data_IF_620920853789
#
_entry.id   IF_620920853789
#
_cell.length_a   1.000
_cell.length_b   1.000
_cell.length_c   1.000
_cell.angle_alpha   90.00
_cell.angle_beta   90.00
_cell.angle_gamma   90.00
#
_symmetry.space_group_name_H-M   'P 1'
#
loop_
_entity.id
_entity.type
_entity.pdbx_description
1 polymer ?
#
# COMPACT_ATOMS: atom_id res chain seq x y z
N UNK A 1 21.81 -18.66 18.48
CA UNK A 1 22.51 -17.21 19.41
C UNK A 1 23.23 -17.44 19.00
N UNK A 2 23.67 -16.13 17.94
CA UNK A 2 25.52 -15.81 17.77
C UNK A 2 25.68 -15.28 19.04
N UNK A 3 27.21 -15.34 18.84
CA UNK A 3 27.76 -14.86 20.69
C UNK A 3 29.16 -14.41 20.06
N UNK A 4 29.41 -13.10 20.43
CA UNK A 4 30.72 -12.76 19.88
C UNK A 4 32.24 -13.55 20.60
N UNK A 5 32.89 -13.30 20.08
CA UNK A 5 34.69 -13.79 20.55
C UNK A 5 34.88 -13.04 21.82
N UNK A 6 35.79 -13.71 22.33
CA UNK A 6 36.23 -12.79 23.34
C UNK A 6 36.83 -11.55 23.28
N UNK A 7 36.58 -11.08 23.44
CA UNK A 7 37.60 -9.06 23.25
C UNK A 7 36.78 -9.08 21.89
N UNK A 8 35.84 -9.06 21.34
CA UNK A 8 34.76 -8.58 20.19
C UNK A 8 33.42 -8.12 20.38
N UNK A 9 33.09 -7.28 19.81
CA UNK A 9 31.42 -6.45 20.03
C UNK A 9 30.95 -6.96 18.70
N UNK A 10 29.62 -7.52 18.68
CA UNK A 10 29.04 -7.73 17.60
C UNK A 10 27.69 -5.98 17.37
N UNK A 11 28.02 -5.79 16.49
CA UNK A 11 26.54 -5.09 15.89
C UNK A 11 25.93 -5.22 15.45
N UNK A 12 24.47 -4.59 15.61
CA UNK A 12 23.15 -5.21 14.61
C UNK A 12 23.40 -3.63 13.94
N UNK A 13 22.86 -3.92 12.97
CA UNK A 13 22.34 -2.60 12.12
C UNK A 13 21.51 -2.83 11.05
N UNK A 14 19.89 -2.81 11.43
CA UNK A 14 18.74 -2.56 10.82
C UNK A 14 18.71 -1.38 9.88
N UNK A 15 18.46 -1.40 8.73
CA UNK A 15 17.79 -0.44 7.70
C UNK A 15 16.64 -0.47 7.88
N UNK A 16 16.47 1.13 7.82
CA UNK A 16 14.56 1.73 8.08
C UNK A 16 14.32 1.36 6.88
N UNK A 17 13.50 0.51 6.92
CA UNK A 17 12.14 0.95 5.40
C UNK A 17 13.04 0.41 4.54
N UNK A 18 13.90 -0.50 4.76
CA UNK A 18 14.62 -0.86 2.97
C UNK A 18 14.57 -1.22 2.10
N UNK A 19 12.88 -2.26 1.88
CA UNK A 19 12.55 -2.85 1.07
C UNK A 19 11.55 -1.59 0.44
N UNK A 20 11.15 -0.87 1.11
CA UNK A 20 10.48 0.51 0.68
C UNK A 20 10.64 1.62 0.23
N UNK A 21 11.89 2.00 0.41
CA UNK A 21 12.94 2.59 -0.37
C UNK A 21 13.41 2.06 -1.60
N UNK A 22 13.47 0.94 -1.68
CA UNK A 22 13.94 -0.09 -2.98
C UNK A 22 12.81 0.59 -3.72
N UNK A 23 11.27 0.04 -3.25
CA UNK A 23 9.79 0.26 -4.28
C UNK A 23 10.01 1.78 -4.59
N UNK A 24 10.31 2.51 -3.35
CA UNK A 24 9.96 3.53 -3.69
C UNK A 24 10.43 4.65 -4.86
N UNK A 25 12.07 4.20 -5.03
CA UNK A 25 12.78 4.51 -5.75
C UNK A 25 13.07 4.01 -7.25
N UNK A 26 13.03 2.62 -6.99
CA UNK A 26 12.82 1.69 -8.41
C UNK A 26 11.39 1.97 -9.04
N UNK A 27 9.95 2.98 -8.40
CA UNK A 27 8.93 2.90 -9.39
C UNK A 27 8.82 4.31 -9.57
N UNK A 28 9.92 5.40 -9.28
CA UNK A 28 9.88 6.68 -8.79
C UNK A 28 8.48 7.36 -8.89
N UNK A 29 8.14 6.71 -7.99
CA UNK A 29 6.81 7.37 -7.38
C UNK A 29 6.85 8.53 -6.57
N UNK A 30 6.71 9.83 -6.85
CA UNK A 30 7.07 11.01 -6.04
C UNK A 30 6.95 10.86 -4.64
N UNK A 31 4.72 10.42 -4.66
CA UNK A 31 4.34 10.11 -3.42
C UNK A 31 4.92 9.48 -2.60
N UNK A 32 5.60 8.16 -2.69
CA UNK A 32 5.77 7.28 -2.29
C UNK A 32 7.55 7.74 -1.70
N UNK A 33 7.91 8.36 -2.50
CA UNK A 33 9.39 8.91 -2.25
C UNK A 33 9.33 9.80 -1.25
N UNK A 34 8.68 11.03 -1.04
CA UNK A 34 7.98 11.71 0.57
C UNK A 34 7.85 10.66 1.41
N UNK A 35 6.79 9.61 1.11
CA UNK A 35 6.17 8.78 2.54
C UNK A 35 7.49 8.25 3.05
N UNK A 36 8.09 7.26 2.19
CA UNK A 36 9.38 6.69 2.60
C UNK A 36 10.50 7.67 3.56
N UNK A 37 10.49 9.34 3.11
CA UNK A 37 11.95 10.03 3.41
C UNK A 37 11.10 10.73 4.80
N UNK A 38 10.08 10.40 4.91
CA UNK A 38 9.25 10.78 6.48
C UNK A 38 9.78 10.55 7.18
N UNK A 39 10.00 10.40 8.44
CA UNK A 39 9.77 10.28 10.06
C UNK A 39 8.28 8.57 10.61
N UNK A 40 7.57 8.86 10.14
CA UNK A 40 7.20 7.46 9.81
C UNK A 40 6.16 7.33 8.54
N UNK A 41 7.05 6.44 7.86
CA UNK A 41 6.15 6.19 6.48
C UNK A 41 4.85 5.47 6.63
N UNK A 42 4.15 4.63 7.80
CA UNK A 42 3.08 3.82 8.15
C UNK A 42 2.13 4.85 7.87
N UNK A 43 2.61 6.22 8.95
CA UNK A 43 1.35 7.34 9.34
C UNK A 43 1.45 8.08 8.12
N UNK A 44 2.36 8.07 7.25
CA UNK A 44 2.03 8.83 6.52
C UNK A 44 1.07 8.39 4.94
N UNK A 45 0.97 7.00 4.85
CA UNK A 45 0.44 5.87 3.99
C UNK A 45 -0.82 6.01 4.70
N UNK A 46 -1.09 6.15 5.53
CA UNK A 46 -2.69 6.56 6.18
C UNK A 46 -3.22 7.75 6.19
N UNK A 47 -2.33 8.64 5.86
CA UNK A 47 -2.83 10.10 5.80
C UNK A 47 -3.30 10.25 4.49
N UNK A 48 -2.63 8.87 3.44
CA UNK A 48 -2.88 9.61 1.97
C UNK A 48 -4.28 8.23 1.79
N UNK A 49 -4.11 7.00 2.50
CA UNK A 49 -5.44 5.78 1.83
C UNK A 49 -6.62 6.54 3.25
N UNK A 50 -6.69 6.85 3.92
CA UNK A 50 -7.91 7.51 5.00
C UNK A 50 -7.95 9.28 4.71
N UNK A 51 -7.89 9.75 3.97
CA UNK A 51 -7.50 11.37 3.70
C UNK A 51 -8.69 12.62 4.58
N UNK A 52 -9.95 11.92 5.26
CA UNK A 52 -10.76 12.67 6.05
C UNK A 52 -10.98 12.37 7.48
N UNK A 53 -9.53 11.34 8.02
CA UNK A 53 -9.46 11.05 9.59
C UNK A 53 -9.07 12.62 10.19
N UNK A 54 -9.34 13.75 9.69
CA UNK A 54 -8.44 14.50 10.43
C UNK A 54 -7.61 14.54 10.86
N UNK A 55 -6.59 14.99 9.94
CA UNK A 55 -4.94 14.70 9.80
C UNK A 55 -4.71 15.97 10.54
N UNK A 56 -3.73 16.37 10.87
CA UNK A 56 -2.82 18.19 11.86
C UNK A 56 -1.30 17.70 11.01
N UNK A 57 -1.20 19.14 11.45
CA UNK A 57 0.47 19.21 11.35
C UNK A 57 1.45 18.44 12.05
N UNK A 58 0.64 18.35 13.45
CA UNK A 58 1.61 17.25 14.33
C UNK A 58 1.43 16.05 14.05
N UNK A 59 3.02 15.64 13.97
CA UNK A 59 2.83 14.22 13.65
C UNK A 59 2.96 13.08 14.59
N UNK A 60 3.17 13.80 16.04
CA UNK A 60 2.67 12.93 16.96
C UNK A 60 1.12 12.29 17.21
N UNK A 61 0.66 13.60 16.91
CA UNK A 61 -1.06 13.71 17.15
C UNK A 61 -1.29 12.81 15.86
N UNK A 62 -1.18 12.91 14.90
CA UNK A 62 -1.20 11.67 13.46
C UNK A 62 -0.62 10.53 13.43
N UNK A 63 0.39 10.17 14.49
CA UNK A 63 0.45 8.57 14.56
C UNK A 63 -0.12 8.22 15.76
N UNK A 64 -0.55 9.51 16.71
CA UNK A 64 -2.17 8.65 17.71
C UNK A 64 -3.27 8.10 16.98
N UNK A 65 -3.60 8.95 15.95
CA UNK A 65 -4.46 8.88 15.40
C UNK A 65 -4.48 7.68 14.42
N UNK A 66 -3.13 7.34 13.53
CA UNK A 66 -3.18 5.98 12.82
C UNK A 66 -3.20 4.74 13.69
N UNK A 67 -3.06 5.14 15.01
CA UNK A 67 -2.70 3.87 16.01
C UNK A 67 -4.38 3.49 16.44
N UNK A 68 -5.24 4.50 16.18
CA UNK A 68 -6.50 4.27 16.54
C UNK A 68 -6.68 2.66 15.97
N UNK A 69 -7.67 1.94 16.44
CA UNK A 69 -8.75 0.78 16.04
C UNK A 69 -9.02 1.06 14.52
N UNK A 70 -8.72 0.23 13.62
CA UNK A 70 -9.66 0.06 12.05
C UNK A 70 -10.71 -1.40 11.92
N UNK A 71 -9.78 -2.14 12.54
CA UNK A 71 -10.42 -3.38 11.72
C UNK A 71 -9.94 -4.56 12.44
N UNK A 72 -10.69 -5.01 13.73
CA UNK A 72 -10.47 -6.13 14.56
C UNK A 72 -9.48 -5.80 15.76
N UNK A 73 -8.62 -6.25 15.90
CA UNK A 73 -7.39 -5.88 16.79
C UNK A 73 -6.17 -5.21 16.20
N UNK A 74 -6.71 -4.58 14.47
CA UNK A 74 -5.61 -3.78 13.62
C UNK A 74 -5.76 -2.60 13.59
N UNK A 75 -4.86 -1.57 14.02
CA UNK A 75 -4.79 0.35 13.64
C UNK A 75 -4.82 0.45 12.61
N UNK A 76 -5.40 1.57 11.66
CA UNK A 76 -4.45 2.40 10.06
C UNK A 76 -3.55 1.97 9.94
N UNK A 77 -2.32 2.25 10.86
CA UNK A 77 -0.96 2.49 10.75
C UNK A 77 -0.88 0.32 10.90
N UNK A 78 -1.05 -0.14 11.46
CA UNK A 78 -0.85 -2.01 11.40
C UNK A 78 -1.35 -2.07 9.99
N UNK A 79 -2.56 -2.04 9.43
CA UNK A 79 -3.07 -1.89 8.21
C UNK A 79 -2.11 -1.38 6.75
N UNK A 80 -2.00 -0.21 7.02
CA UNK A 80 -0.39 0.33 6.22
C UNK A 80 0.59 -0.36 6.57
N UNK A 81 1.22 -0.99 6.92
CA UNK A 81 2.49 -1.86 7.32
C UNK A 81 2.32 -2.72 6.69
N UNK A 82 1.36 -3.53 7.12
CA UNK A 82 1.18 -5.16 6.55
C UNK A 82 0.55 -5.13 5.02
N UNK A 83 -0.41 -4.39 4.79
CA UNK A 83 -1.32 -4.64 3.57
C UNK A 83 -0.24 -3.48 2.12
N UNK A 84 0.75 -2.76 3.06
CA UNK A 84 1.49 -1.97 1.40
C UNK A 84 2.48 -2.53 1.36
N UNK A 85 3.05 -3.11 2.43
CA UNK A 85 4.24 -4.29 2.36
C UNK A 85 4.05 -5.73 1.04
N UNK A 86 2.83 -6.21 1.51
CA UNK A 86 1.96 -7.08 0.49
C UNK A 86 1.95 -6.47 -0.80
N UNK A 87 1.33 -5.22 -0.96
CA UNK A 87 1.28 -4.40 -1.99
C UNK A 87 2.23 -4.25 -3.01
N UNK A 88 3.53 -3.74 -2.61
CA UNK A 88 4.19 -3.65 -2.59
C UNK A 88 5.58 -4.36 -3.92
N UNK A 89 4.78 -5.63 -2.60
CA UNK A 89 5.39 -7.47 -3.74
C UNK A 89 4.11 -7.50 -4.73
N UNK A 90 3.35 -6.72 -5.02
CA UNK A 90 2.27 -7.06 -6.19
C UNK A 90 1.64 -8.29 -5.66
N UNK A 91 0.85 -8.29 -4.27
CA UNK A 91 -0.04 -9.42 -4.07
C UNK A 91 -1.47 -8.79 -4.36
N UNK A 92 -2.11 -9.79 -4.82
CA UNK A 92 -3.32 -9.76 -4.94
C UNK A 92 -4.17 -9.17 -3.66
N UNK A 93 -5.43 -8.67 -3.48
CA UNK A 93 -6.50 -8.75 -2.64
C UNK A 93 -6.52 -9.89 -1.70
N UNK A 94 -6.69 -10.65 -2.33
CA UNK A 94 -7.10 -11.93 -1.68
C UNK A 94 -5.87 -12.21 -0.72
N UNK A 95 -4.80 -12.39 -1.19
CA UNK A 95 -3.49 -12.39 -0.70
C UNK A 95 -3.53 -11.31 0.68
N UNK A 96 -3.29 -10.41 0.52
CA UNK A 96 -3.17 -9.42 1.26
C UNK A 96 -4.16 -9.48 2.58
N UNK A 97 -5.40 -9.98 2.61
CA UNK A 97 -6.63 -10.35 3.60
C UNK A 97 -6.25 -11.36 3.71
N UNK A 98 -5.89 -12.20 3.57
CA UNK A 98 -5.16 -13.89 4.18
C UNK A 98 -4.16 -13.59 4.93
N UNK A 99 -3.21 -12.21 4.92
CA UNK A 99 -2.16 -12.21 5.43
C UNK A 99 -2.36 -11.83 6.28
N UNK A 100 -3.18 -10.12 6.57
CA UNK A 100 -3.62 -9.19 7.45
C UNK A 100 -5.14 -9.63 8.22
N UNK A 101 -5.46 -10.26 7.42
CA UNK A 101 -6.81 -11.04 8.63
C UNK A 101 -7.97 -9.87 8.03
N UNK A 102 -8.05 -9.56 7.42
CA UNK A 102 -8.82 -8.28 6.77
C UNK A 102 -10.17 -8.99 5.75
N UNK A 103 -11.02 -8.17 5.47
CA UNK A 103 -12.09 -8.75 4.74
C UNK A 103 -11.47 -8.31 3.16
N UNK A 104 -11.64 -9.37 2.22
CA UNK A 104 -11.19 -8.90 1.01
C UNK A 104 -11.58 -7.38 0.20
N UNK A 105 -12.93 -7.54 0.41
CA UNK A 105 -13.01 -5.72 0.76
C UNK A 105 -11.94 -4.74 0.71
N UNK A 106 -12.22 -4.47 2.02
CA UNK A 106 -11.12 -3.81 2.92
C UNK A 106 -9.91 -4.21 1.72
N UNK A 107 -9.27 -5.21 2.14
CA UNK A 107 -8.12 -5.36 1.32
C UNK A 107 -7.80 -4.72 -0.43
N UNK A 108 -8.95 -4.94 -1.22
CA UNK A 108 -9.56 -4.27 -2.44
C UNK A 108 -9.28 -2.72 -2.32
N UNK A 109 -10.12 -2.27 -1.11
CA UNK A 109 -10.10 -0.56 -0.89
C UNK A 109 -8.93 -0.28 -0.73
N UNK A 110 -8.36 -1.01 0.11
CA UNK A 110 -6.95 -0.44 0.81
C UNK A 110 -5.93 -0.19 -1.07
N UNK A 111 -5.99 -1.27 -1.52
CA UNK A 111 -5.22 -1.09 -3.26
C UNK A 111 -5.95 -0.09 -4.27
N UNK A 112 -7.10 -0.17 -4.40
CA UNK A 112 -7.71 0.68 -4.89
C UNK A 112 -7.02 2.06 -4.30
N UNK A 113 -7.03 2.80 -3.13
CA UNK A 113 -6.35 4.12 -2.89
C UNK A 113 -4.89 4.19 -2.47
N UNK A 114 -4.48 3.03 -2.83
CA UNK A 114 -2.69 2.86 -3.03
C UNK A 114 -2.15 3.00 -4.36
N UNK A 115 -2.57 2.03 -5.04
CA UNK A 115 -2.05 2.17 -6.54
C UNK A 115 -3.06 2.61 -7.54
N UNK A 116 -4.58 2.79 -7.01
CA UNK A 116 -5.20 2.78 -7.68
C UNK A 116 -6.19 2.36 -8.49
N UNK A 117 -6.92 2.41 -9.28
CA UNK A 117 -7.69 1.52 -10.21
C UNK A 117 -9.44 1.95 -10.59
N UNK A 118 -9.60 0.92 -11.05
CA UNK A 118 -11.02 0.79 -11.60
C UNK A 118 -12.15 -0.01 -11.21
N UNK A 119 -13.25 -0.19 -10.74
CA UNK A 119 -14.13 -0.87 -9.61
C UNK A 119 -15.62 -0.73 -10.53
N UNK A 120 -16.68 -1.80 -10.20
CA UNK A 120 -17.97 -1.52 -11.19
C UNK A 120 -18.43 -0.98 -9.58
N UNK A 121 -19.16 0.14 -10.03
CA UNK A 121 -20.11 0.52 -9.14
C UNK A 121 -21.32 -0.47 -7.93
N UNK A 122 -21.44 -1.42 -8.74
CA UNK A 122 -22.71 -2.51 -8.16
C UNK A 122 -21.39 -3.05 -6.97
N UNK A 123 -20.44 -3.16 -6.96
CA UNK A 123 -19.52 -3.62 -6.07
C UNK A 123 -18.84 -2.94 -4.95
N UNK A 124 -19.07 -1.80 -5.02
CA UNK A 124 -18.98 -0.75 -4.24
C UNK A 124 -20.33 -0.26 -3.41
N UNK A 125 -21.90 -0.35 -4.02
CA UNK A 125 -22.73 -0.72 -3.04
C UNK A 125 -22.98 -2.06 -2.73
N UNK A 126 -22.79 -3.17 -3.17
CA UNK A 126 -22.81 -3.88 -2.19
C UNK A 126 -21.68 -4.19 -1.28
N UNK A 127 -20.57 -4.06 -1.32
CA UNK A 127 -19.74 -3.68 0.18
C UNK A 127 -20.25 -2.85 1.28
N UNK A 128 -20.66 -1.50 0.74
CA UNK A 128 -21.05 -0.55 1.47
C UNK A 128 -22.73 -1.47 2.24
N UNK A 129 -23.47 -2.14 1.66
CA UNK A 129 -24.20 -2.30 2.29
C UNK A 129 -24.11 -3.62 3.37
N UNK A 130 -23.45 -4.24 2.93
CA UNK A 130 -22.56 -5.56 4.24
C UNK A 130 -21.92 -4.82 5.35
N UNK A 131 -21.46 -3.56 5.02
CA UNK A 131 -20.08 -3.10 5.98
C UNK A 131 -20.44 -1.09 5.82
N UNK A 132 -21.62 -1.26 6.56
CA UNK A 132 -21.54 0.67 6.28
C UNK A 132 -20.78 1.39 7.05
N UNK A 133 -19.66 0.80 7.80
CA UNK A 133 -18.21 1.85 8.50
C UNK A 133 -17.03 1.12 7.92
N UNK A 134 -17.48 0.50 6.92
CA UNK A 134 -16.17 0.36 5.98
C UNK A 134 -15.01 1.35 5.18
N UNK A 135 -15.87 2.41 5.06
CA UNK A 135 -15.38 3.84 4.34
C UNK A 135 -15.65 3.26 2.84
N UNK A 136 -16.69 2.59 2.52
CA UNK A 136 -16.93 1.98 1.19
C UNK A 136 -17.57 3.14 0.19
N UNK A 137 -17.53 4.11 1.07
CA UNK A 137 -18.39 5.52 0.64
C UNK A 137 -17.40 6.46 0.67
N UNK A 138 -16.32 6.57 0.50
CA UNK A 138 -15.54 7.89 0.51
C UNK A 138 -15.28 6.87 -0.64
N UNK A 139 -14.89 5.69 -1.92
CA UNK A 139 -14.54 5.69 -2.79
C UNK A 139 -14.88 6.01 -3.64
N UNK A 140 -16.66 6.25 -3.22
CA UNK A 140 -17.70 7.19 -4.27
C UNK A 140 -17.47 8.65 -4.34
N UNK A 141 -16.60 9.11 -3.34
CA UNK A 141 -16.38 10.46 -2.83
C UNK A 141 -15.31 10.91 -3.93
N UNK A 142 -14.47 10.03 -3.87
CA UNK A 142 -13.00 10.30 -4.09
C UNK A 142 -12.77 9.69 -6.06
N UNK A 143 -13.60 8.99 -6.37
CA UNK A 143 -13.58 8.61 -7.45
C UNK A 143 -14.61 9.37 -8.79
N UNK A 144 -13.66 9.23 -9.84
CA UNK A 144 -14.40 9.29 -11.61
C UNK A 144 -15.40 8.36 -11.86
N UNK A 145 -16.85 9.07 -12.03
CA UNK A 145 -17.60 7.79 -12.64
C UNK A 145 -17.25 7.49 -14.08
N UNK A 146 -17.05 6.52 -14.57
CA UNK A 146 -17.20 6.53 -15.61
C UNK A 146 -18.09 5.72 -16.69
N UNK A 147 -19.16 6.25 -17.48
CA UNK A 147 -19.50 5.36 -18.24
C UNK A 147 -19.42 4.16 -19.36
N UNK A 148 -19.55 2.89 -18.89
CA UNK A 148 -18.77 1.81 -19.98
C UNK A 148 -20.38 1.31 -20.93
N UNK A 149 -20.93 1.80 -21.01
CA UNK A 149 -22.47 1.20 -22.00
C UNK A 149 -23.40 0.43 -20.73
N UNK A 150 -22.76 -0.92 -20.54
CA UNK A 150 -23.11 -1.55 -19.87
C UNK A 150 -22.98 -1.79 -18.31
N UNK A 151 -21.93 -1.24 -18.09
CA UNK A 151 -22.44 -0.75 -16.46
C UNK A 151 -21.36 0.60 -16.18
N UNK A 152 -21.56 1.31 -14.67
CA UNK A 152 -21.10 1.95 -14.50
C UNK A 152 -19.90 1.56 -13.47
N UNK A 153 -18.69 2.25 -13.82
CA UNK A 153 -17.69 2.13 -13.39
C UNK A 153 -16.59 3.31 -11.79
N UNK A 154 -16.34 2.96 -11.19
CA UNK A 154 -15.55 4.18 -10.84
C UNK A 154 -13.93 4.04 -10.72
N UNK A 155 -13.44 5.24 -11.00
CA UNK A 155 -12.09 5.15 -11.26
C UNK A 155 -11.31 5.71 -10.23
N UNK A 156 -10.49 5.44 -9.31
CA UNK A 156 -9.60 5.88 -8.39
C UNK A 156 -8.54 6.16 -8.66
N UNK A 157 -7.66 7.24 -8.46
CA UNK A 157 -6.38 7.75 -9.25
C UNK A 157 -5.52 7.07 -8.15
N UNK A 158 -5.53 6.89 -6.75
CA UNK A 158 -4.80 6.09 -6.24
C UNK A 158 -3.44 6.88 -5.33
N UNK A 159 -2.79 6.65 -4.05
CA UNK A 159 -1.67 7.54 -3.94
C UNK A 159 -0.72 7.37 -4.80
N UNK A 160 -0.12 6.29 -5.32
CA UNK A 160 0.66 5.87 -6.00
C UNK A 160 1.13 4.59 -6.95
N UNK A 161 0.25 5.59 -7.98
CA UNK A 161 0.26 5.01 -9.07
C UNK A 161 1.07 4.60 -9.92
N UNK A 162 2.67 5.35 -9.66
CA UNK A 162 4.21 4.91 -10.18
C UNK A 162 4.88 3.37 -9.24
N UNK A 163 4.26 3.14 -8.78
CA UNK A 163 4.42 1.79 -7.99
C UNK A 163 3.85 0.61 -8.96
N UNK A 164 2.42 0.77 -9.24
CA UNK A 164 1.92 -0.18 -10.04
C UNK A 164 2.08 -0.50 -11.74
N UNK A 165 2.68 0.71 -12.08
CA UNK A 165 3.34 1.28 -13.53
C UNK A 165 4.55 0.04 -13.45
N UNK A 166 5.24 0.73 -12.18
CA UNK A 166 6.84 -0.26 -12.41
C UNK A 166 6.55 -1.71 -12.37
N UNK A 167 5.57 -2.04 -11.60
CA UNK A 167 5.15 -3.53 -11.74
C UNK A 167 4.78 -3.85 -12.67
N UNK A 168 3.94 -3.45 -14.01
CA UNK A 168 3.69 -3.64 -14.97
C UNK A 168 4.75 -3.59 -16.35
N UNK A 169 5.69 -2.50 -15.92
CA UNK A 169 7.11 -2.90 -16.90
C UNK A 169 7.90 -3.93 -16.47
N UNK A 170 8.51 -4.25 -15.03
CA UNK A 170 8.99 -5.42 -14.77
C UNK A 170 8.12 -6.87 -15.27
N UNK A 171 6.83 -7.10 -15.10
CA UNK A 171 6.15 -7.86 -15.92
C UNK A 171 6.96 -8.11 -17.24
N UNK A 172 6.54 -6.67 -18.04
CA UNK A 172 6.72 -7.03 -19.55
C UNK A 172 8.15 -6.98 -19.64
N UNK A 173 8.99 -6.66 -19.06
CA UNK A 173 10.52 -7.20 -19.03
C UNK A 173 10.97 -8.50 -19.32
N UNK A 174 9.88 -9.18 -17.85
CA UNK A 174 10.40 -10.59 -17.15
C UNK A 174 10.12 -11.48 -18.45
N UNK A 175 8.12 -11.29 -19.23
CA UNK A 175 8.00 -12.07 -20.01
C UNK A 175 8.72 -11.52 -21.60
N UNK A 176 9.54 -10.73 -22.35
CA UNK A 176 10.03 -10.20 -23.07
C UNK A 176 11.36 -11.02 -22.79
N UNK A 177 11.96 -10.71 -21.97
CA UNK A 177 13.42 -11.60 -21.92
C UNK A 177 13.75 -13.05 -20.90
N UNK A 178 12.75 -13.24 -20.51
CA UNK A 178 12.64 -14.42 -19.22
C UNK A 178 13.63 -14.22 -18.41
N UNK A 179 14.01 -12.62 -17.72
CA UNK A 179 14.98 -12.42 -17.31
C UNK A 179 15.40 -10.80 -16.45
N UNK A 180 15.32 -10.37 -15.36
CA UNK A 180 15.07 -9.17 -14.56
C UNK A 180 16.72 -8.92 -14.09
N UNK A 181 17.16 -7.41 -14.74
CA UNK A 181 18.43 -7.40 -14.39
C UNK A 181 18.19 -6.27 -13.01
N UNK A 182 19.05 -6.73 -11.83
CA UNK A 182 18.57 -5.91 -10.77
C UNK A 182 19.67 -4.18 -11.03
N UNK A 183 19.26 -3.07 -10.25
CA UNK A 183 19.99 -2.00 -10.62
C UNK A 183 21.35 -1.95 -10.01
N UNK A 184 21.99 -3.03 -9.83
CA UNK A 184 23.63 -3.12 -9.50
C UNK A 184 23.78 -4.21 -10.71
N UNK A 185 23.47 -4.91 -12.00
CA UNK A 185 23.89 -5.43 -12.88
C UNK A 185 23.66 -6.95 -12.67
N UNK A 186 22.89 -7.75 -11.39
CA UNK A 186 22.47 -8.80 -11.29
C UNK A 186 21.24 -9.53 -11.88
N UNK A 187 21.65 -10.38 -12.54
CA UNK A 187 20.60 -11.35 -13.66
C UNK A 187 19.42 -12.12 -12.77
N UNK A 188 18.43 -12.09 -12.53
CA UNK A 188 17.65 -12.97 -12.03
C UNK A 188 16.54 -13.39 -13.24
N UNK A 189 16.52 -14.97 -13.39
CA UNK A 189 16.11 -15.74 -13.92
C UNK A 189 14.10 -16.27 -13.34
#
# INVERSE_FOLDING_TARGET
MFIPDRGRTMFYADLQAAESRATAYLSGDDGYINAVESSDLHTEVAKMVWPNMGWTEDNAQNRQLAETPYYGNFSYRDVCKRAGHGTNYGASANTVARHTKIKVAHATRFQLLYFGGVIPLSSLERWYKQDKKGGFDELLELGEKLDSGNQVLIRIAGAFPGIRSWHSEVIKELQATGNLITPFGRRRQ
#
